data_IF_643255143955
#
_entry.id   IF_643255143955
#
_cell.length_a   1.000
_cell.length_b   1.000
_cell.length_c   1.000
_cell.angle_alpha   90.00
_cell.angle_beta   90.00
_cell.angle_gamma   90.00
#
_symmetry.space_group_name_H-M   'P 1'
#
loop_
_entity.id
_entity.type
_entity.pdbx_description
1 polymer ?
#
# COMPACT_ATOMS: atom_id res chain seq x y z
N UNK A 1 -18.42 -11.16 3.74
CA UNK A 1 -19.76 -10.67 3.17
C UNK A 1 -20.22 -11.99 2.75
N UNK A 2 -20.89 -12.95 3.16
CA UNK A 2 -21.48 -14.19 2.56
C UNK A 2 -23.21 -13.74 1.37
N UNK A 3 -22.44 -13.42 0.84
CA UNK A 3 -23.27 -12.90 -1.02
C UNK A 3 -23.86 -14.47 -0.56
N UNK A 4 -25.41 -13.95 -1.35
CA UNK A 4 -26.58 -15.51 -2.03
C UNK A 4 -25.60 -16.34 -2.99
N UNK A 5 -25.76 -17.63 -2.43
CA UNK A 5 -25.09 -18.62 -3.32
C UNK A 5 -25.48 -18.87 -4.43
N UNK A 6 -26.54 -17.93 -4.76
CA UNK A 6 -26.68 -18.19 -6.20
C UNK A 6 -25.97 -16.89 -6.87
N UNK A 7 -25.60 -15.86 -6.42
CA UNK A 7 -24.70 -14.98 -7.30
C UNK A 7 -23.20 -15.06 -6.53
N UNK A 8 -22.61 -16.12 -5.70
CA UNK A 8 -21.58 -16.04 -5.31
C UNK A 8 -20.20 -17.20 -5.84
N UNK A 9 -19.36 -15.85 -6.13
CA UNK A 9 -18.19 -16.82 -7.42
C UNK A 9 -17.53 -17.85 -6.00
N UNK A 10 -16.98 -18.85 -6.46
CA UNK A 10 -16.43 -19.89 -5.76
C UNK A 10 -16.93 -20.46 -4.65
N UNK A 11 -16.08 -20.43 -3.54
CA UNK A 11 -16.58 -21.00 -2.15
C UNK A 11 -17.77 -19.60 -1.18
N UNK A 12 -16.71 -18.72 -1.14
CA UNK A 12 -16.76 -17.94 -0.50
C UNK A 12 -17.56 -16.16 -0.59
N UNK A 13 -17.42 -16.61 -2.75
CA UNK A 13 -17.54 -15.62 -3.04
C UNK A 13 -16.63 -13.67 -2.96
N UNK A 14 -16.96 -12.93 -3.03
CA UNK A 14 -15.93 -11.89 -3.12
C UNK A 14 -15.86 -11.45 -1.81
N UNK A 15 -14.86 -10.21 -1.06
CA UNK A 15 -14.98 -10.21 0.32
C UNK A 15 -15.35 -8.53 -0.58
N UNK A 16 -15.35 -8.49 -1.55
CA UNK A 16 -15.62 -6.75 -1.67
C UNK A 16 -17.07 -7.01 -2.35
N UNK A 17 -17.96 -7.23 -2.32
CA UNK A 17 -19.52 -7.80 -2.56
C UNK A 17 -20.02 -7.75 -1.26
N UNK A 18 -20.34 -6.39 -0.63
CA UNK A 18 -20.75 -5.92 0.44
C UNK A 18 -22.42 -5.98 0.40
N UNK A 19 -22.74 -6.76 1.30
CA UNK A 19 -24.42 -7.20 1.33
C UNK A 19 -24.68 -6.09 2.57
N UNK A 20 -24.15 -5.42 3.30
CA UNK A 20 -24.63 -4.30 4.09
C UNK A 20 -23.47 -3.30 4.63
N UNK A 21 -23.42 -1.99 4.65
CA UNK A 21 -22.11 -1.52 5.16
C UNK A 21 -22.26 -0.69 6.41
N UNK A 22 -23.19 -1.31 7.05
CA UNK A 22 -22.83 -1.22 8.93
C UNK A 22 -22.63 -2.53 9.47
N UNK A 23 -22.83 -3.81 9.13
CA UNK A 23 -22.59 -4.84 9.37
C UNK A 23 -21.28 -5.95 9.81
N UNK A 24 -20.97 -6.48 10.80
CA UNK A 24 -19.83 -7.02 10.70
C UNK A 24 -20.39 -8.56 9.41
N UNK A 25 -19.33 -9.13 9.32
CA UNK A 25 -19.64 -10.35 8.69
C UNK A 25 -19.71 -11.41 9.42
N UNK A 26 -20.75 -12.47 10.04
CA UNK A 26 -20.77 -12.88 11.30
C UNK A 26 -20.21 -14.22 11.11
N UNK A 27 -19.07 -14.53 10.01
CA UNK A 27 -18.21 -15.39 10.01
C UNK A 27 -16.96 -14.67 10.71
N UNK A 28 -16.83 -13.71 10.98
CA UNK A 28 -15.50 -12.99 11.52
C UNK A 28 -15.46 -12.41 12.88
N UNK A 29 -16.96 -12.54 13.66
CA UNK A 29 -17.47 -12.69 14.73
C UNK A 29 -18.68 -11.34 14.50
N UNK A 30 -18.59 -10.78 16.28
CA UNK A 30 -19.78 -10.11 16.23
C UNK A 30 -19.23 -8.17 16.16
N UNK A 31 -20.20 -7.24 16.45
CA UNK A 31 -19.33 -5.62 16.44
C UNK A 31 -18.58 -5.63 17.52
N UNK A 32 -18.86 -6.42 18.58
CA UNK A 32 -18.30 -6.06 20.04
C UNK A 32 -17.12 -6.68 19.80
N UNK A 33 -16.72 -7.69 19.28
CA UNK A 33 -15.14 -8.56 18.91
C UNK A 33 -14.88 -7.45 17.95
N UNK A 34 -15.31 -6.73 16.76
CA UNK A 34 -14.87 -6.00 15.95
C UNK A 34 -14.09 -4.41 17.09
N UNK A 35 -14.67 -4.25 18.11
CA UNK A 35 -14.60 -3.24 18.97
C UNK A 35 -13.37 -3.61 19.86
N UNK A 36 -13.14 -4.72 20.06
CA UNK A 36 -12.11 -5.67 21.38
C UNK A 36 -10.77 -5.41 20.30
N UNK A 37 -11.11 -5.77 18.84
CA UNK A 37 -10.04 -5.84 18.15
C UNK A 37 -9.56 -4.03 17.74
N UNK A 38 -10.20 -3.66 17.64
CA UNK A 38 -9.72 -1.85 17.31
C UNK A 38 -9.27 -1.41 18.85
N UNK A 39 -9.62 -1.65 19.45
CA UNK A 39 -9.14 -1.41 21.17
C UNK A 39 -7.73 -1.81 21.27
N UNK A 40 -7.56 -3.60 21.27
CA UNK A 40 -6.57 -4.45 21.56
C UNK A 40 -5.34 -3.63 20.21
N UNK A 41 -5.66 -3.34 19.37
CA UNK A 41 -4.78 -2.49 18.72
C UNK A 41 -4.52 -0.89 18.63
N UNK A 42 -5.07 -0.76 19.29
CA UNK A 42 -5.07 1.20 19.71
C UNK A 42 -3.99 0.87 21.15
N UNK A 43 -4.41 -0.22 21.59
CA UNK A 43 -3.92 -0.58 23.13
C UNK A 43 -2.00 -0.85 22.74
N UNK A 44 -1.69 -1.47 22.14
CA UNK A 44 -0.44 -1.93 21.27
C UNK A 44 0.16 -1.21 20.26
N UNK A 45 -0.30 0.57 20.27
CA UNK A 45 0.00 1.60 19.33
C UNK A 45 -0.13 1.21 18.08
N UNK A 46 -0.79 0.45 17.39
CA UNK A 46 -1.15 0.56 15.66
C UNK A 46 -2.71 1.46 15.92
N UNK A 47 -2.55 1.92 14.59
CA UNK A 47 -3.72 2.34 14.41
C UNK A 47 -4.90 1.36 13.24
N UNK A 48 -6.01 1.50 12.94
CA UNK A 48 -7.35 1.01 12.63
C UNK A 48 -7.63 1.79 11.26
N UNK A 49 -7.52 0.74 9.62
CA UNK A 49 -8.12 1.63 8.83
C UNK A 49 -8.89 0.67 8.62
N UNK A 50 -10.55 1.22 8.11
CA UNK A 50 -11.32 0.28 7.34
C UNK A 50 -11.36 0.03 5.64
N UNK A 51 -11.06 -0.87 5.47
CA UNK A 51 -11.53 -1.15 3.75
C UNK A 51 -12.68 -1.07 3.37
N UNK A 52 -12.85 0.28 2.39
CA UNK A 52 -13.92 0.71 2.52
C UNK A 52 -14.23 0.23 0.02
N UNK A 53 -15.50 0.11 0.28
CA UNK A 53 -16.04 -0.46 -0.83
C UNK A 53 -16.98 0.42 -1.70
N UNK A 54 -16.77 1.92 -1.99
CA UNK A 54 -17.92 2.60 -2.82
C UNK A 54 -18.21 2.78 -3.73
N UNK A 55 -17.45 1.78 -4.89
CA UNK A 55 -18.01 1.42 -6.37
C UNK A 55 -19.18 1.00 -6.57
N UNK A 56 -19.51 -0.31 -5.71
CA UNK A 56 -20.20 -1.17 -6.01
C UNK A 56 -21.12 -1.37 -4.42
N UNK A 57 -21.50 -2.40 -4.58
CA UNK A 57 -22.30 -3.53 -3.41
C UNK A 57 -22.35 -4.66 -4.19
N UNK A 58 -22.30 -5.80 -3.03
CA UNK A 58 -22.83 -7.04 -3.70
C UNK A 58 -24.37 -7.29 -4.01
N UNK A 59 -24.48 -8.35 -4.82
CA UNK A 59 -25.84 -7.81 -5.70
C UNK A 59 -27.05 -8.68 -4.45
N UNK A 60 -26.49 -9.03 -3.59
CA UNK A 60 -27.41 -9.75 -2.65
C UNK A 60 -27.79 -8.06 -1.39
N UNK A 61 -27.45 -7.13 -1.97
CA UNK A 61 -27.03 -6.14 -0.79
C UNK A 61 -28.90 -5.23 -0.71
N UNK A 62 -29.48 -5.06 0.53
CA UNK A 62 -30.73 -5.06 0.87
C UNK A 62 -31.36 -3.60 -0.07
N UNK A 63 -30.22 -3.10 -0.20
CA UNK A 63 -30.68 -1.24 -0.88
C UNK A 63 -31.14 -1.77 -2.48
N UNK A 64 -30.32 -2.71 -3.05
CA UNK A 64 -31.23 -3.00 -4.42
C UNK A 64 -32.91 -3.21 -4.23
N UNK A 65 -33.52 -3.58 -3.60
CA UNK A 65 -35.00 -3.67 -3.22
C UNK A 65 -35.67 -2.52 -2.53
N UNK A 66 -34.64 -1.93 -1.69
CA UNK A 66 -35.37 -1.11 -0.51
C UNK A 66 -35.22 0.74 -1.49
N UNK A 67 -33.95 0.81 -1.95
CA UNK A 67 -33.45 2.12 -2.68
C UNK A 67 -33.03 1.89 -4.31
N UNK A 68 -33.34 1.21 -5.85
CA UNK A 68 -33.01 0.74 -6.61
C UNK A 68 -32.93 1.84 -7.52
N UNK A 69 -33.17 3.26 -6.76
CA UNK A 69 -32.12 4.28 -7.32
C UNK A 69 -31.06 4.69 -7.08
N UNK A 70 -30.52 3.82 -5.92
CA UNK A 70 -29.23 4.08 -5.60
C UNK A 70 -28.04 3.38 -6.89
N UNK A 71 -28.40 2.62 -7.57
CA UNK A 71 -27.97 1.93 -8.43
C UNK A 71 -27.89 2.44 -9.95
N UNK A 72 -26.84 2.21 -10.39
CA UNK A 72 -26.78 2.67 -12.03
C UNK A 72 -27.84 1.23 -12.39
N UNK A 73 -28.46 1.94 -13.66
CA UNK A 73 -28.96 0.97 -14.27
C UNK A 73 -28.68 0.48 -15.80
N UNK A 74 -28.74 -0.46 -16.21
CA UNK A 74 -28.59 -1.29 -17.24
C UNK A 74 -29.50 -0.59 -18.67
N UNK A 75 -28.73 -1.02 -19.80
CA UNK A 75 -30.09 -0.86 -21.03
C UNK A 75 -31.74 -1.63 -20.72
N UNK A 76 -31.63 -2.40 -19.67
CA UNK A 76 -33.18 -3.05 -19.58
C UNK A 76 -33.34 -2.97 -17.89
N UNK A 77 -33.01 -1.91 -17.41
CA UNK A 77 -33.46 -1.24 -16.53
C UNK A 77 -33.02 -1.85 -14.60
N UNK A 78 -32.52 -3.10 -14.69
CA UNK A 78 -31.24 -3.92 -14.05
C UNK A 78 -30.56 -2.91 -13.27
N UNK A 79 -29.85 -3.48 -12.18
CA UNK A 79 -28.62 -2.67 -11.88
C UNK A 79 -27.38 -3.24 -12.24
N UNK A 80 -27.17 -1.99 -12.65
CA UNK A 80 -25.68 -2.94 -13.61
C UNK A 80 -24.42 -3.49 -12.82
N UNK A 81 -24.18 -4.26 -13.57
CA UNK A 81 -22.91 -4.97 -13.12
C UNK A 81 -21.61 -3.96 -13.66
N UNK A 82 -20.72 -3.53 -12.49
CA UNK A 82 -19.40 -2.60 -12.95
C UNK A 82 -18.45 -4.23 -13.56
N UNK A 83 -18.09 -4.03 -14.83
CA UNK A 83 -16.48 -4.56 -15.13
C UNK A 83 -17.55 -5.68 -15.35
N UNK A 84 -16.23 -6.87 -14.99
CA UNK A 84 -16.96 -8.38 -15.47
C UNK A 84 -17.43 -9.51 -13.92
N UNK A 85 -17.59 -8.26 -12.46
CA UNK A 85 -17.80 -8.60 -11.29
C UNK A 85 -19.16 -8.69 -11.38
N UNK A 86 -19.76 -9.68 -11.79
CA UNK A 86 -21.20 -10.07 -11.62
C UNK A 86 -21.95 -10.44 -10.31
N UNK A 87 -21.10 -10.75 -9.26
CA UNK A 87 -21.36 -11.10 -7.91
C UNK A 87 -21.60 -9.43 -7.24
N UNK A 88 -21.42 -8.22 -8.16
CA UNK A 88 -21.31 -6.59 -7.78
C UNK A 88 -22.25 -5.75 -8.45
N UNK A 89 -22.90 -4.99 -7.84
CA UNK A 89 -24.13 -3.85 -8.52
C UNK A 89 -23.59 -2.46 -8.21
N UNK A 90 -23.05 -2.06 -9.43
CA UNK A 90 -22.34 -0.61 -9.45
C UNK A 90 -23.44 0.36 -8.83
N UNK A 91 -23.29 1.26 -7.98
CA UNK A 91 -23.75 2.24 -7.15
C UNK A 91 -23.92 3.73 -8.06
N UNK A 92 -24.79 4.13 -7.86
CA UNK A 92 -25.01 5.41 -8.29
C UNK A 92 -24.89 6.81 -7.78
N UNK A 93 -23.77 7.74 -8.05
CA UNK A 93 -23.36 9.14 -7.48
C UNK A 93 -23.81 9.94 -8.15
N UNK A 94 -24.84 9.79 -9.22
CA UNK A 94 -25.52 10.83 -9.49
C UNK A 94 -26.98 10.91 -8.26
N UNK A 95 -27.22 10.04 -7.37
CA UNK A 95 -28.07 10.43 -6.61
C UNK A 95 -27.77 10.77 -5.10
N UNK A 96 -27.97 12.20 -4.73
CA UNK A 96 -27.71 12.68 -3.62
C UNK A 96 -28.18 12.30 -2.53
N UNK A 97 -29.04 11.80 -2.59
CA UNK A 97 -29.56 10.77 -0.88
C UNK A 97 -28.47 9.32 -0.56
N UNK A 98 -28.10 8.63 -1.85
CA UNK A 98 -27.28 7.56 -1.70
C UNK A 98 -26.11 8.26 -1.37
N UNK A 99 -25.45 9.24 -2.19
CA UNK A 99 -24.44 9.68 -1.25
C UNK A 99 -24.11 10.13 -0.12
N UNK A 100 -25.05 10.77 0.48
CA UNK A 100 -25.52 11.08 2.07
C UNK A 100 -25.30 9.63 2.80
N UNK A 101 -26.21 8.95 2.22
CA UNK A 101 -26.46 7.39 3.03
C UNK A 101 -24.85 6.72 3.44
N UNK A 102 -24.16 6.68 1.97
CA UNK A 102 -22.64 6.37 2.05
C UNK A 102 -22.02 6.78 2.59
N UNK A 103 -22.40 8.30 3.38
CA UNK A 103 -21.11 8.95 4.58
C UNK A 103 -21.78 8.82 5.90
N UNK A 104 -22.71 8.66 5.87
CA UNK A 104 -23.48 8.09 6.89
C UNK A 104 -23.08 6.69 7.33
N UNK A 105 -23.00 5.81 6.30
CA UNK A 105 -22.19 4.20 6.85
C UNK A 105 -20.60 4.60 7.20
N UNK A 106 -19.97 5.27 6.58
CA UNK A 106 -18.50 5.69 6.87
C UNK A 106 -18.50 6.59 8.34
N UNK A 107 -19.28 7.42 8.71
CA UNK A 107 -19.82 7.93 10.13
C UNK A 107 -19.78 7.00 11.28
N UNK A 108 -20.74 6.35 10.74
CA UNK A 108 -21.69 4.95 11.71
C UNK A 108 -19.91 3.94 12.36
N UNK A 109 -19.32 3.53 11.16
CA UNK A 109 -17.38 3.16 11.58
C UNK A 109 -16.84 4.01 12.77
N UNK A 110 -16.82 5.42 12.24
CA UNK A 110 -15.79 5.78 13.18
C UNK A 110 -16.36 6.10 15.12
N UNK A 111 -17.76 6.25 14.55
CA UNK A 111 -18.47 6.57 16.17
C UNK A 111 -18.77 5.00 16.71
N UNK A 112 -18.64 4.01 16.06
CA UNK A 112 -18.92 3.08 17.10
C UNK A 112 -17.74 2.39 17.09
N UNK A 113 -16.43 2.40 16.54
CA UNK A 113 -15.22 1.93 16.67
C UNK A 113 -13.97 2.74 17.02
N UNK A 114 -14.14 3.63 16.66
CA UNK A 114 -13.27 4.96 16.73
C UNK A 114 -11.98 4.23 16.01
N UNK A 115 -12.04 3.53 14.73
CA UNK A 115 -10.92 3.77 13.30
C UNK A 115 -10.25 4.57 13.45
N UNK A 116 -9.43 5.02 12.38
CA UNK A 116 -8.30 5.79 12.41
C UNK A 116 -8.71 6.09 11.13
N UNK A 117 -9.39 5.40 9.84
CA UNK A 117 -9.39 5.64 8.82
C UNK A 117 -9.38 4.82 7.77
N UNK A 118 -9.85 4.78 6.59
CA UNK A 118 -10.40 4.34 5.43
C UNK A 118 -9.24 4.04 4.32
N UNK A 119 -9.37 2.52 3.71
CA UNK A 119 -8.50 2.43 2.62
C UNK A 119 -10.17 2.21 1.48
N UNK A 120 -10.21 3.12 0.97
CA UNK A 120 -11.42 3.22 -0.57
C UNK A 120 -10.52 2.78 -1.76
N UNK A 121 -11.45 1.43 -1.86
CA UNK A 121 -11.26 0.41 -2.85
C UNK A 121 -12.10 0.97 -4.15
N UNK A 122 -11.30 1.00 -5.34
CA UNK A 122 -11.36 1.84 -6.81
C UNK A 122 -11.88 3.28 -6.44
N UNK A 123 -11.55 3.88 -5.43
CA UNK A 123 -11.46 5.18 -5.64
C UNK A 123 -11.19 6.89 -6.49
N UNK A 124 -11.07 6.18 -7.72
CA UNK A 124 -10.72 7.11 -8.80
C UNK A 124 -11.79 7.06 -9.78
N UNK A 125 -12.65 5.76 -9.56
CA UNK A 125 -13.84 5.93 -10.42
C UNK A 125 -15.33 6.31 -9.67
N UNK A 126 -14.96 7.58 -7.99
CA UNK A 126 -16.23 8.14 -8.04
C UNK A 126 -15.16 9.27 -7.51
N UNK A 127 -16.79 10.11 -8.26
CA UNK A 127 -16.51 11.56 -8.49
C UNK A 127 -15.90 11.96 -7.65
N UNK A 128 -14.86 13.29 -8.31
CA UNK A 128 -14.03 14.07 -6.74
C UNK A 128 -15.11 15.04 -6.22
N UNK A 129 -16.11 15.69 -6.29
CA UNK A 129 -16.94 16.60 -5.44
C UNK A 129 -17.42 15.54 -4.43
N UNK A 130 -18.01 14.29 -4.91
CA UNK A 130 -18.43 12.94 -3.56
C UNK A 130 -17.52 13.49 -2.61
N UNK A 131 -16.50 12.86 -2.92
CA UNK A 131 -15.11 12.43 -2.18
C UNK A 131 -14.63 14.05 -0.95
N UNK A 132 -14.60 15.17 -1.92
CA UNK A 132 -14.56 16.67 -1.37
C UNK A 132 -15.78 16.80 -0.39
N UNK A 133 -17.18 16.58 -0.17
CA UNK A 133 -18.11 16.25 0.22
C UNK A 133 -17.63 15.41 1.80
N UNK A 134 -17.67 14.19 1.10
CA UNK A 134 -17.45 13.41 1.84
C UNK A 134 -16.35 13.33 3.16
N UNK A 135 -14.67 13.31 2.92
CA UNK A 135 -14.13 13.75 3.79
C UNK A 135 -14.22 14.38 4.34
N UNK A 136 -14.54 15.70 3.97
CA UNK A 136 -15.22 17.34 5.08
C UNK A 136 -15.94 17.06 5.84
N UNK A 137 -16.75 16.05 5.55
CA UNK A 137 -17.57 15.28 6.38
C UNK A 137 -17.38 14.50 7.34
N UNK A 138 -16.37 13.24 6.94
CA UNK A 138 -15.39 12.56 7.98
C UNK A 138 -14.83 13.27 9.05
N UNK A 139 -13.81 14.74 8.71
CA UNK A 139 -13.10 15.32 9.47
C UNK A 139 -13.85 16.22 10.32
N UNK A 140 -15.75 16.49 10.39
CA UNK A 140 -16.07 17.02 11.14
C UNK A 140 -16.42 15.96 12.50
N UNK A 141 -15.99 14.36 12.48
CA UNK A 141 -16.46 13.48 13.56
C UNK A 141 -14.87 13.27 13.79
N UNK A 142 -13.72 12.84 13.19
CA UNK A 142 -12.50 12.83 13.57
C UNK A 142 -11.12 13.43 12.44
N UNK A 143 -10.95 14.70 13.26
CA UNK A 143 -10.39 15.51 12.55
C UNK A 143 -9.04 15.08 11.88
N UNK A 144 -8.69 14.54 12.23
CA UNK A 144 -7.35 13.49 11.89
C UNK A 144 -7.12 12.02 11.26
N UNK A 145 -8.89 12.23 10.93
CA UNK A 145 -8.93 10.85 9.41
C UNK A 145 -8.05 10.73 8.97
N UNK A 146 -7.41 9.04 8.42
CA UNK A 146 -6.46 8.93 7.67
C UNK A 146 -7.55 8.50 6.26
N UNK A 147 -6.94 9.26 5.28
CA UNK A 147 -7.61 8.02 3.86
C UNK A 147 -6.89 8.00 3.02
N UNK A 148 -6.85 6.62 2.46
CA UNK A 148 -5.99 6.12 1.55
C UNK A 148 -6.37 5.96 0.57
N UNK A 149 -6.38 6.01 -1.09
CA UNK A 149 -7.01 5.79 -2.28
C UNK A 149 -6.18 4.86 -2.84
N UNK A 150 -7.32 3.94 -3.12
CA UNK A 150 -6.89 3.02 -4.05
C UNK A 150 -6.82 3.03 -5.69
N UNK A 151 -5.80 4.18 -5.95
CA UNK A 151 -5.82 4.61 -7.40
C UNK A 151 -4.27 5.42 -7.39
N UNK A 152 -4.41 5.94 -8.46
CA UNK A 152 -2.82 6.86 -8.99
C UNK A 152 -3.61 8.04 -9.71
N UNK A 153 -4.14 9.11 -8.75
CA UNK A 153 -4.30 9.93 -9.36
C UNK A 153 -4.11 11.40 -8.52
N UNK A 154 -3.65 12.60 -8.98
CA UNK A 154 -3.57 13.66 -8.33
C UNK A 154 -4.57 14.36 -7.43
N UNK A 155 -5.89 14.32 -8.19
CA UNK A 155 -6.74 14.94 -7.51
C UNK A 155 -7.76 14.44 -6.47
N UNK A 156 -7.21 13.47 -6.46
CA UNK A 156 -7.50 12.32 -5.01
C UNK A 156 -7.17 13.44 -3.79
N UNK A 157 -5.86 13.79 -4.23
CA UNK A 157 -4.96 14.79 -2.40
C UNK A 157 -5.46 15.69 -2.86
N UNK A 158 -6.22 16.42 -3.61
CA UNK A 158 -6.74 17.85 -3.74
C UNK A 158 -8.16 17.90 -2.96
N UNK A 159 -8.73 16.66 -3.03
CA UNK A 159 -10.21 15.63 -2.72
C UNK A 159 -10.19 15.89 -0.81
N UNK A 160 -8.90 15.67 -0.66
CA UNK A 160 -8.58 15.34 0.78
C UNK A 160 -7.85 14.11 1.34
N UNK A 161 -7.29 13.14 0.23
CA UNK A 161 -7.33 12.24 0.58
C UNK A 161 -5.31 12.50 0.89
N UNK A 162 -4.54 11.78 2.07
CA UNK A 162 -3.81 12.02 2.34
C UNK A 162 -3.16 10.97 1.73
N UNK A 163 -3.05 9.85 1.38
CA UNK A 163 -2.46 8.80 0.49
C UNK A 163 -2.83 8.20 -1.08
N UNK A 164 -2.40 7.68 -2.23
CA UNK A 164 -2.55 7.50 -2.95
C UNK A 164 -1.98 6.02 -3.78
N UNK A 165 -2.25 5.13 -4.12
CA UNK A 165 -1.24 3.83 -4.23
C UNK A 165 -0.03 4.12 -5.38
N UNK A 166 0.78 3.74 -5.14
CA UNK A 166 2.11 3.93 -5.90
C UNK A 166 2.12 3.10 -7.29
N UNK A 167 1.23 2.59 -7.73
CA UNK A 167 1.00 1.75 -8.76
C UNK A 167 2.11 2.18 -10.13
N UNK A 168 2.26 3.02 -10.53
CA UNK A 168 3.26 3.36 -11.42
C UNK A 168 4.60 2.97 -11.15
N UNK A 169 4.97 2.93 -9.70
CA UNK A 169 6.26 2.69 -9.29
C UNK A 169 6.38 1.36 -9.02
N UNK A 170 5.18 0.44 -8.86
CA UNK A 170 5.25 -0.62 -8.73
C UNK A 170 5.43 -1.94 -9.45
N UNK A 171 4.59 -1.04 -10.73
CA UNK A 171 4.59 -1.65 -12.51
C UNK A 171 6.47 -1.24 -13.12
N UNK A 172 6.54 0.14 -12.74
CA UNK A 172 8.22 0.01 -13.00
C UNK A 172 9.07 -0.86 -12.33
N UNK A 173 9.28 -1.42 -10.78
CA UNK A 173 9.59 -1.90 -10.13
C UNK A 173 9.83 -3.89 -10.79
N UNK A 174 8.69 -3.92 -11.17
CA UNK A 174 8.35 -5.09 -11.71
C UNK A 174 8.69 -5.21 -12.84
N UNK A 175 9.19 -4.17 -13.70
CA UNK A 175 9.94 -4.04 -15.08
C UNK A 175 11.31 -4.10 -14.80
N UNK A 176 11.81 -3.43 -13.80
CA UNK A 176 13.37 -3.65 -13.63
C UNK A 176 13.95 -4.99 -12.88
N UNK A 177 12.85 -5.33 -11.63
CA UNK A 177 13.29 -7.03 -11.24
C UNK A 177 13.19 -8.29 -12.48
N UNK A 178 12.24 -7.90 -13.58
CA UNK A 178 12.33 -8.99 -14.52
C UNK A 178 13.69 -8.47 -16.11
N UNK A 179 14.72 -7.48 -15.45
CA UNK A 179 15.59 -7.54 -16.56
C UNK A 179 14.82 -6.52 -17.80
N UNK A 180 13.89 -6.27 -17.71
CA UNK A 180 12.82 -5.25 -18.85
C UNK A 180 13.03 -3.54 -19.04
N UNK A 181 13.66 -3.38 -17.84
CA UNK A 181 14.09 -2.26 -17.53
C UNK A 181 15.00 -1.90 -16.78
N UNK A 182 15.88 -0.57 -16.73
CA UNK A 182 17.42 -0.72 -16.20
C UNK A 182 17.23 0.31 -14.84
N UNK A 183 17.62 0.06 -13.78
CA UNK A 183 17.34 0.70 -12.49
C UNK A 183 17.10 2.13 -12.66
N UNK A 184 18.05 2.92 -13.62
CA UNK A 184 17.54 4.01 -14.05
C UNK A 184 15.96 4.77 -14.05
N UNK A 185 15.38 3.81 -14.58
CA UNK A 185 13.99 3.71 -15.07
C UNK A 185 13.08 4.15 -13.46
N UNK A 186 13.01 3.79 -12.75
CA UNK A 186 12.44 4.32 -11.21
C UNK A 186 12.52 5.74 -11.19
N UNK A 187 13.46 6.70 -11.99
CA UNK A 187 13.83 8.17 -11.82
C UNK A 187 12.70 8.60 -12.41
N UNK A 188 12.29 8.43 -13.68
CA UNK A 188 10.85 8.50 -14.42
C UNK A 188 10.02 8.83 -14.03
N UNK A 189 9.32 7.52 -13.26
CA UNK A 189 8.66 7.49 -12.23
C UNK A 189 8.31 8.58 -10.89
N UNK A 190 9.58 8.54 -10.22
CA UNK A 190 9.97 9.59 -9.01
C UNK A 190 9.38 11.04 -9.59
N UNK A 191 10.49 11.25 -10.82
CA UNK A 191 10.06 12.69 -11.65
C UNK A 191 8.95 12.68 -11.43
N UNK A 192 7.48 12.21 -12.00
CA UNK A 192 6.36 12.24 -12.46
C UNK A 192 5.79 12.43 -11.31
N UNK A 193 6.04 11.62 -10.37
CA UNK A 193 5.29 11.95 -8.99
C UNK A 193 5.92 13.38 -8.64
N UNK A 194 6.95 13.89 -8.36
CA UNK A 194 7.64 15.12 -8.22
C UNK A 194 7.02 15.79 -8.65
N UNK A 195 6.98 15.79 -9.17
CA UNK A 195 6.07 17.25 -10.92
C UNK A 195 4.56 17.01 -10.82
N UNK A 196 3.92 16.22 -10.27
CA UNK A 196 2.34 16.21 -10.64
C UNK A 196 1.59 15.87 -9.94
N UNK A 197 2.17 15.43 -8.41
CA UNK A 197 1.45 15.47 -7.60
C UNK A 197 1.72 16.10 -6.63
N UNK A 198 0.61 16.98 -5.33
CA UNK A 198 1.13 17.57 -4.42
C UNK A 198 1.97 17.83 -3.46
N UNK A 199 3.10 18.70 -3.21
CA UNK A 199 4.21 17.81 -2.33
C UNK A 199 4.17 17.50 -1.60
N UNK A 200 2.84 17.29 -0.77
CA UNK A 200 2.51 16.93 0.97
C UNK A 200 1.62 15.68 0.70
N UNK A 201 1.75 14.90 -0.89
CA UNK A 201 0.88 14.12 -1.23
C UNK A 201 1.82 12.39 -0.48
N UNK A 202 1.87 11.66 0.22
CA UNK A 202 2.31 10.29 0.64
C UNK A 202 1.81 9.37 -0.44
N UNK A 203 2.62 8.57 -0.59
CA UNK A 203 2.13 7.29 -1.56
C UNK A 203 2.15 6.08 -0.83
N UNK A 204 1.61 4.92 -1.18
CA UNK A 204 1.66 3.69 -1.09
C UNK A 204 2.49 2.89 -1.78
N UNK A 205 3.56 2.32 -0.87
CA UNK A 205 4.22 1.93 -1.34
C UNK A 205 4.83 0.25 -1.20
N UNK A 206 4.42 -0.71 -2.14
CA UNK A 206 4.10 -2.27 -1.90
C UNK A 206 5.16 -2.83 -2.97
N UNK A 207 5.76 -4.20 -2.18
CA UNK A 207 6.49 -5.05 -3.37
C UNK A 207 4.95 -6.48 -3.82
N UNK A 208 4.00 -5.96 -3.04
CA UNK A 208 2.80 -6.86 -3.26
C UNK A 208 1.98 -6.92 -2.60
N UNK A 209 0.11 -6.83 -2.88
CA UNK A 209 -0.74 -6.67 -2.19
C UNK A 209 -1.80 -7.76 -2.31
N UNK A 210 -3.15 -7.78 -1.48
CA UNK A 210 -3.89 -8.99 -1.69
C UNK A 210 -4.17 -9.05 -3.42
N UNK A 211 -4.02 -7.96 -3.99
CA UNK A 211 -4.31 -8.43 -5.62
C UNK A 211 -3.42 -9.17 -6.61
N UNK A 212 -2.60 -8.54 -5.96
CA UNK A 212 -1.04 -8.44 -7.07
C UNK A 212 -0.39 -10.14 -6.41
N UNK A 213 -0.88 -10.36 -5.08
CA UNK A 213 -0.69 -11.88 -4.90
C UNK A 213 -1.50 -12.83 -4.82
N UNK A 214 -2.97 -12.62 -5.59
CA UNK A 214 -3.98 -13.50 -5.64
C UNK A 214 -3.78 -13.50 -7.17
N UNK A 215 -3.95 -12.83 -8.40
CA UNK A 215 -3.92 -12.66 -9.45
C UNK A 215 -2.60 -13.07 -10.08
N UNK A 216 -1.64 -11.96 -9.68
CA UNK A 216 -0.44 -11.93 -10.62
C UNK A 216 1.01 -12.40 -9.87
N UNK A 217 0.80 -13.10 -8.46
CA UNK A 217 1.83 -13.41 -7.65
C UNK A 217 3.12 -12.85 -7.69
N UNK A 218 2.84 -11.63 -7.52
CA UNK A 218 3.68 -10.54 -7.97
C UNK A 218 5.40 -10.76 -7.72
N UNK A 219 5.29 -10.74 -5.61
CA UNK A 219 6.25 -10.88 -4.68
C UNK A 219 7.11 -12.59 -5.35
N UNK A 220 6.38 -13.64 -5.48
CA UNK A 220 6.89 -14.88 -5.84
C UNK A 220 7.24 -15.01 -7.30
N UNK A 221 6.47 -14.48 -8.35
CA UNK A 221 6.42 -14.22 -9.55
C UNK A 221 7.51 -13.35 -10.01
N UNK A 222 7.63 -12.75 -9.75
CA UNK A 222 7.90 -11.38 -10.39
C UNK A 222 9.38 -10.78 -9.70
N UNK A 223 8.95 -11.15 -8.09
CA UNK A 223 10.29 -10.86 -7.24
C UNK A 223 10.47 -11.84 -6.26
N UNK A 224 10.85 -12.66 -6.84
CA UNK A 224 11.52 -14.47 -6.12
C UNK A 224 12.62 -14.10 -5.25
N UNK A 225 12.21 -14.35 -4.58
CA UNK A 225 14.04 -15.37 -3.22
C UNK A 225 14.66 -13.78 -3.41
N UNK A 226 15.98 -13.85 -3.74
CA UNK A 226 17.28 -12.47 -4.13
C UNK A 226 16.36 -11.29 -3.94
N UNK A 227 16.12 -11.44 -4.98
CA UNK A 227 15.31 -10.37 -5.92
C UNK A 227 14.39 -9.67 -5.35
N UNK A 228 13.51 -10.04 -4.09
CA UNK A 228 12.39 -9.49 -3.07
C UNK A 228 13.39 -8.26 -2.62
N UNK A 229 14.27 -8.94 -1.80
CA UNK A 229 14.73 -7.78 -0.64
C UNK A 229 15.45 -6.24 -0.91
N UNK A 230 16.12 -6.13 -1.81
CA UNK A 230 16.34 -4.59 -2.34
C UNK A 230 15.00 -3.52 -2.72
N UNK A 231 14.25 -4.44 -3.70
CA UNK A 231 12.41 -3.71 -3.76
C UNK A 231 12.00 -3.46 -2.18
N UNK A 232 11.85 -4.42 -1.54
CA UNK A 232 11.13 -4.30 0.24
C UNK A 232 12.17 -3.26 0.94
N UNK A 233 13.24 -3.07 0.68
CA UNK A 233 14.29 -1.76 1.07
C UNK A 233 13.75 -0.33 0.75
N UNK A 234 14.01 -0.72 -0.82
CA UNK A 234 13.45 0.42 -1.40
C UNK A 234 11.92 1.09 -1.12
N UNK A 235 10.95 0.27 -1.29
CA UNK A 235 9.57 1.14 -0.47
C UNK A 235 9.71 1.49 0.73
N UNK A 236 10.58 0.90 1.89
CA UNK A 236 10.53 1.37 2.99
C UNK A 236 11.33 2.14 3.32
N UNK A 237 12.04 3.53 1.95
CA UNK A 237 13.03 3.93 2.64
C UNK A 237 13.10 5.11 1.70
N UNK A 238 12.23 5.10 0.60
CA UNK A 238 11.61 6.51 -0.05
C UNK A 238 10.55 7.23 0.20
N UNK A 239 11.39 8.47 -0.21
CA UNK A 239 10.82 9.66 0.21
C UNK A 239 8.83 9.47 0.02
N UNK A 240 8.01 10.59 1.18
CA UNK A 240 6.41 10.58 0.97
C UNK A 240 6.22 8.78 0.61
N UNK A 241 6.48 7.99 1.45
CA UNK A 241 6.06 6.97 1.28
C UNK A 241 5.39 6.19 2.53
N UNK A 242 3.90 5.80 2.58
CA UNK A 242 3.95 5.06 3.31
C UNK A 242 3.57 3.25 2.94
N UNK A 243 4.85 2.62 3.71
CA UNK A 243 5.27 1.33 2.70
C UNK A 243 4.51 0.13 3.60
N UNK A 244 4.07 -0.38 1.99
CA UNK A 244 3.12 -1.67 3.12
C UNK A 244 3.59 -3.32 2.87
N UNK A 245 3.67 -3.63 3.70
CA UNK A 245 4.03 -5.29 4.28
C UNK A 245 2.76 -6.15 4.24
N UNK A 246 2.38 -6.75 3.02
CA UNK A 246 0.93 -7.32 3.09
C UNK A 246 1.39 -8.39 4.01
N UNK A 247 0.12 -9.30 3.92
CA UNK A 247 0.17 -10.83 5.24
C UNK A 247 0.75 -11.83 4.62
N UNK A 248 1.82 -12.64 5.07
CA UNK A 248 2.42 -13.60 4.51
C UNK A 248 3.79 -13.13 4.43
N UNK A 249 4.13 -11.82 3.70
CA UNK A 249 5.79 -11.75 3.30
C UNK A 249 6.68 -11.38 4.22
N UNK A 250 6.50 -11.83 5.21
CA UNK A 250 7.20 -12.34 6.50
C UNK A 250 7.38 -13.50 7.01
N UNK A 251 6.86 -14.55 6.22
CA UNK A 251 6.91 -15.49 6.50
C UNK A 251 8.28 -15.98 5.56
N UNK A 252 8.38 -16.28 4.52
CA UNK A 252 7.67 -15.75 3.04
C UNK A 252 6.72 -16.43 2.55
N UNK A 253 5.80 -16.14 2.58
CA UNK A 253 4.47 -17.22 1.73
C UNK A 253 5.29 -17.41 0.20
N UNK A 254 5.01 -18.77 -0.44
CA UNK A 254 5.70 -18.75 -1.79
C UNK A 254 4.26 -19.16 -2.57
N UNK A 255 3.13 -19.39 -2.60
CA UNK A 255 1.91 -19.18 -3.21
C UNK A 255 1.32 -18.23 -3.26
N UNK A 256 0.41 -18.21 -4.07
CA UNK A 256 -1.08 -17.19 -4.13
C UNK A 256 -1.88 -17.58 -3.16
N UNK A 257 -2.09 -16.48 -2.60
CA UNK A 257 -3.21 -16.88 -1.52
C UNK A 257 -4.71 -16.15 -2.57
N UNK A 258 -5.69 -17.57 -2.27
CA UNK A 258 -6.83 -17.49 -3.10
C UNK A 258 -8.03 -16.29 -2.70
N UNK A 259 -8.21 -16.23 -3.67
CA UNK A 259 -9.47 -15.05 -3.80
C UNK A 259 -11.05 -15.00 -2.96
N UNK A 260 -11.47 -16.64 -3.59
CA UNK A 260 -12.86 -16.75 -3.19
C UNK A 260 -13.02 -17.97 -2.57
N UNK A 261 -11.84 -18.47 -2.13
CA UNK A 261 -11.64 -20.15 -1.43
C UNK A 261 -11.00 -19.27 0.06
N UNK A 262 -11.35 -20.45 0.90
CA UNK A 262 -10.69 -20.54 2.15
C UNK A 262 -9.00 -20.81 2.18
N UNK A 263 -7.78 -19.87 2.33
CA UNK A 263 -6.86 -20.41 1.83
C UNK A 263 -5.92 -19.42 2.91
N UNK A 264 -5.62 -20.31 3.78
CA UNK A 264 -4.86 -19.82 5.24
C UNK A 264 -3.95 -19.90 5.19
N UNK A 265 -2.52 -18.68 5.73
CA UNK A 265 -1.24 -18.82 5.42
C UNK A 265 -1.09 -19.19 6.92
N UNK A 266 -0.14 -20.26 6.35
CA UNK A 266 0.54 -21.16 7.52
C UNK A 266 1.78 -20.46 7.81
N UNK A 267 1.96 -19.71 9.04
CA UNK A 267 2.76 -18.86 9.51
C UNK A 267 3.63 -19.90 10.63
N UNK A 268 4.94 -20.53 10.10
CA UNK A 268 5.76 -21.41 10.61
C UNK A 268 7.42 -20.89 11.16
N UNK A 269 7.87 -20.58 10.35
CA UNK A 269 9.23 -20.00 10.13
C UNK A 269 9.71 -18.51 10.15
N UNK A 270 8.42 -17.64 9.86
CA UNK A 270 9.06 -16.04 9.65
C UNK A 270 10.24 -15.57 9.51
N UNK A 271 10.53 -16.30 8.18
CA UNK A 271 12.42 -15.94 7.48
C UNK A 271 12.48 -14.91 6.63
N UNK A 272 11.36 -13.94 6.94
CA UNK A 272 11.70 -12.32 6.91
C UNK A 272 11.44 -11.49 7.87
N UNK A 273 11.36 -12.12 9.07
CA UNK A 273 10.22 -10.55 9.79
C UNK A 273 11.32 -10.18 10.75
N UNK A 274 12.83 -10.97 10.84
CA UNK A 274 14.06 -9.84 11.15
C UNK A 274 14.10 -8.96 10.04
N UNK A 275 14.31 -9.43 9.11
CA UNK A 275 14.56 -8.50 7.98
C UNK A 275 13.59 -7.09 8.16
N UNK A 276 12.17 -7.03 7.93
CA UNK A 276 11.19 -6.74 8.37
C UNK A 276 11.68 -5.74 9.29
N UNK A 277 11.47 -6.21 10.40
CA UNK A 277 11.76 -5.51 11.76
C UNK A 277 12.58 -4.57 12.06
N UNK A 278 13.89 -5.04 11.13
CA UNK A 278 14.96 -3.73 11.05
C UNK A 278 14.58 -2.90 10.24
N UNK A 279 14.12 -2.58 8.92
CA UNK A 279 13.85 -1.62 8.51
C UNK A 279 12.37 -0.77 9.18
N UNK A 280 11.68 -1.56 9.84
CA UNK A 280 10.85 -0.86 11.01
C UNK A 280 11.13 -0.23 11.69
N UNK A 281 11.92 -0.54 12.32
CA UNK A 281 12.97 0.12 13.51
C UNK A 281 13.49 1.17 13.36
N UNK A 282 14.06 1.15 12.07
CA UNK A 282 15.14 2.02 11.72
C UNK A 282 13.85 3.30 11.08
N UNK A 283 12.87 2.65 10.40
CA UNK A 283 11.72 3.80 9.95
C UNK A 283 11.06 4.59 11.09
N UNK A 284 11.03 4.14 12.39
CA UNK A 284 10.19 4.32 13.82
C UNK A 284 11.41 5.22 14.66
N UNK A 285 12.69 5.09 14.49
CA UNK A 285 13.35 5.88 15.53
C UNK A 285 14.93 6.95 14.46
N UNK A 286 14.48 6.61 13.39
CA UNK A 286 15.56 7.70 12.51
C UNK A 286 14.44 8.76 11.72
N UNK A 287 14.39 10.25 11.83
CA UNK A 287 14.09 11.36 11.36
C UNK A 287 14.61 11.01 9.93
N UNK A 288 15.35 11.03 9.08
CA UNK A 288 15.99 10.63 8.06
C UNK A 288 15.15 9.98 7.26
N UNK A 289 13.61 9.03 7.82
CA UNK A 289 13.14 8.45 7.08
C UNK A 289 11.78 9.16 6.72
N UNK A 290 11.41 10.06 7.88
CA UNK A 290 10.54 11.41 7.82
C UNK A 290 9.49 11.00 6.32
N UNK A 291 8.80 10.98 5.94
CA UNK A 291 8.19 11.62 4.52
C UNK A 291 8.47 12.62 3.76
N UNK A 292 9.13 13.27 4.63
CA UNK A 292 9.26 14.76 4.11
C UNK A 292 10.67 15.09 4.39
N UNK A 293 11.50 14.20 4.69
CA UNK A 293 13.07 14.20 4.84
C UNK A 293 13.57 14.06 3.45
N UNK A 294 14.79 14.83 3.11
CA UNK A 294 15.49 15.25 2.18
C UNK A 294 15.79 13.95 1.18
N UNK A 295 16.02 13.79 0.09
CA UNK A 295 16.28 12.97 -0.35
C UNK A 295 17.23 13.31 -1.64
N UNK A 296 18.36 12.61 -1.99
CA UNK A 296 19.06 13.34 -3.05
C UNK A 296 19.75 11.70 -3.66
N UNK A 297 19.73 11.47 -4.89
CA UNK A 297 20.56 10.18 -5.44
C UNK A 297 21.64 10.44 -5.10
N UNK A 298 22.36 9.16 -5.45
CA UNK A 298 23.62 9.33 -5.20
C UNK A 298 24.36 8.32 -6.63
N UNK A 299 25.81 8.78 -7.35
CA UNK A 299 26.37 8.48 -8.43
C UNK A 299 27.30 7.59 -7.58
N UNK A 300 27.14 6.38 -7.58
CA UNK A 300 28.77 5.57 -7.29
C UNK A 300 28.63 4.32 -7.80
N UNK A 301 28.19 3.97 -8.49
CA UNK A 301 28.25 3.38 -9.46
C UNK A 301 27.42 3.00 -10.87
N UNK A 302 27.70 2.44 -11.36
CA UNK A 302 26.48 1.55 -12.99
C UNK A 302 25.42 1.96 -12.16
N UNK A 303 24.40 3.18 -13.05
CA UNK A 303 23.22 3.56 -12.98
C UNK A 303 22.05 2.38 -13.53
N UNK A 304 22.65 1.85 -14.52
CA UNK A 304 21.77 1.00 -14.98
C UNK A 304 21.51 0.04 -14.30
N UNK A 305 22.13 -0.53 -12.85
CA UNK A 305 22.17 -1.37 -12.04
C UNK A 305 21.69 -1.02 -10.77
N UNK A 306 23.20 -0.30 -10.52
CA UNK A 306 22.86 0.38 -9.14
C UNK A 306 21.73 1.72 -8.95
N UNK A 307 20.94 1.55 -7.80
CA UNK A 307 19.98 2.88 -7.16
C UNK A 307 20.65 3.11 -6.01
N UNK A 308 21.05 3.93 -5.83
CA UNK A 308 21.63 4.40 -4.60
C UNK A 308 21.56 6.20 -4.29
N UNK A 309 20.98 6.14 -3.07
CA UNK A 309 20.77 7.41 -2.33
C UNK A 309 20.79 7.76 -0.67
N UNK A 310 20.48 8.95 -0.83
CA UNK A 310 20.69 9.85 0.92
C UNK A 310 19.35 9.95 1.21
N UNK A 311 19.00 9.99 2.52
CA UNK A 311 17.66 10.62 3.05
C UNK A 311 18.23 10.99 4.32
N UNK A 312 17.64 12.46 4.76
CA UNK A 312 18.52 13.39 5.75
C UNK A 312 17.45 14.35 6.29
N UNK A 313 17.68 13.98 7.80
CA UNK A 313 16.73 15.19 8.44
C UNK A 313 17.30 15.65 9.65
N UNK A 314 17.15 16.68 10.19
CA UNK A 314 18.00 17.27 11.40
C UNK A 314 19.19 16.33 11.97
N UNK A 315 20.12 16.38 10.91
CA UNK A 315 21.15 15.87 11.01
C UNK A 315 21.79 14.29 11.17
N UNK A 316 20.47 13.35 11.09
CA UNK A 316 20.62 12.20 10.94
C UNK A 316 20.47 11.66 9.73
N UNK A 317 21.51 10.75 9.10
CA UNK A 317 21.43 10.30 7.56
C UNK A 317 21.16 9.17 7.47
N UNK A 318 20.47 8.35 6.88
CA UNK A 318 20.48 7.24 6.05
C UNK A 318 20.95 7.02 4.72
N UNK A 319 21.95 6.39 4.17
CA UNK A 319 22.23 5.70 3.27
C UNK A 319 21.95 4.65 2.35
N UNK A 320 21.05 4.41 1.36
CA UNK A 320 20.60 3.32 0.74
C UNK A 320 21.13 2.79 -0.42
N UNK A 321 21.89 1.54 -0.31
CA UNK A 321 22.19 1.46 -2.13
C UNK A 321 21.85 0.40 -1.92
N UNK A 322 21.53 -0.13 -3.37
CA UNK A 322 20.84 -1.14 -3.84
C UNK A 322 21.30 -1.78 -5.18
N UNK A 323 21.91 -3.02 -5.63
CA UNK A 323 21.93 -3.53 -6.97
C UNK A 323 20.68 -4.06 -7.36
N UNK A 324 19.84 -3.71 -8.39
CA UNK A 324 19.09 -3.96 -9.03
C UNK A 324 19.53 -4.65 -9.97
N UNK A 325 20.07 -5.71 -9.71
CA UNK A 325 20.37 -6.33 -11.18
C UNK A 325 20.82 -7.85 -10.36
N UNK A 326 20.94 -9.14 -11.88
CA UNK A 326 21.42 -10.37 -11.38
C UNK A 326 22.48 -10.15 -11.60
N UNK A 327 23.59 -9.41 -11.74
CA UNK A 327 25.34 -9.00 -11.75
C UNK A 327 25.89 -8.44 -10.59
N UNK A 328 26.56 -8.53 -9.95
CA UNK A 328 28.07 -8.11 -9.42
C UNK A 328 28.17 -6.70 -9.56
N UNK A 329 28.17 -5.93 -9.53
CA UNK A 329 28.37 -4.32 -9.47
C UNK A 329 29.35 -3.81 -8.49
N UNK A 330 30.54 -2.76 -9.44
CA UNK A 330 31.21 -2.08 -8.75
C UNK A 330 30.85 -0.83 -8.10
N UNK A 331 31.03 -0.30 -6.99
CA UNK A 331 30.81 0.96 -6.59
C UNK A 331 31.85 1.42 -6.12
N UNK A 332 31.67 2.74 -5.71
CA UNK A 332 32.66 3.70 -5.17
C UNK A 332 32.07 4.98 -4.66
N UNK A 333 32.05 5.06 -3.55
CA UNK A 333 32.04 6.37 -2.53
C UNK A 333 32.46 8.01 -2.97
N UNK A 334 32.85 8.79 -3.94
CA UNK A 334 33.85 9.38 -3.97
C UNK A 334 33.47 11.25 -3.07
N UNK A 335 31.91 11.15 -3.01
CA UNK A 335 31.41 12.19 -1.90
C UNK A 335 32.19 12.36 -0.45
N UNK A 336 33.12 12.76 -0.18
CA UNK A 336 33.92 12.81 1.22
C UNK A 336 33.15 13.01 2.35
N UNK A 337 31.86 13.98 1.79
CA UNK A 337 30.61 13.89 3.17
C UNK A 337 29.96 12.47 3.18
N UNK A 338 29.81 11.34 2.98
CA UNK A 338 29.52 10.51 2.94
C UNK A 338 30.78 8.98 3.41
N UNK A 339 31.84 9.84 3.57
CA UNK A 339 33.36 9.14 4.23
C UNK A 339 33.17 8.97 5.60
N UNK A 340 33.77 8.08 6.31
CA UNK A 340 33.57 7.90 7.75
C UNK A 340 33.09 6.63 8.29
N UNK A 341 33.17 6.97 9.61
CA UNK A 341 32.25 5.76 10.21
C UNK A 341 30.61 6.10 9.89
N UNK A 342 30.44 4.44 9.88
CA UNK A 342 28.71 4.17 9.63
C UNK A 342 28.34 2.94 10.29
N UNK A 343 27.26 2.60 10.48
CA UNK A 343 26.61 1.55 11.24
C UNK A 343 25.48 0.80 10.02
N UNK A 344 25.86 -0.57 9.78
CA UNK A 344 25.59 -1.02 8.85
C UNK A 344 24.20 -2.16 9.68
N UNK A 345 23.24 -1.56 9.32
CA UNK A 345 21.66 -2.13 10.19
C UNK A 345 21.35 -3.13 10.31
N UNK A 346 21.73 -3.66 9.29
CA UNK A 346 21.36 -5.54 8.56
C UNK A 346 22.53 -6.43 9.63
N UNK A 347 23.74 -5.75 9.38
CA UNK A 347 24.82 -6.91 9.90
C UNK A 347 24.71 -6.69 11.39
N UNK A 348 24.67 -4.87 11.54
CA UNK A 348 25.17 -4.72 12.99
C UNK A 348 26.42 -4.41 13.35
N UNK A 349 26.89 -4.11 12.32
CA UNK A 349 28.53 -3.91 11.98
C UNK A 349 28.30 -2.06 11.98
N UNK A 350 29.94 -1.95 12.77
CA UNK A 350 30.32 -0.42 12.40
C UNK A 350 31.30 -0.67 11.34
N UNK A 351 31.59 0.43 10.59
CA UNK A 351 32.12 0.41 9.57
C UNK A 351 32.74 1.36 9.20
N UNK A 352 34.30 1.45 8.34
CA UNK A 352 34.42 2.76 7.81
C UNK A 352 34.63 2.64 6.66
N UNK A 353 33.77 3.81 6.07
CA UNK A 353 33.60 3.68 4.12
C UNK A 353 34.79 4.56 4.16
N UNK A 354 35.28 4.26 3.39
CA UNK A 354 36.67 4.64 2.27
C UNK A 354 36.14 5.28 1.07
N UNK A 355 37.14 5.98 0.34
CA UNK A 355 36.65 6.16 -1.12
C UNK A 355 37.37 5.03 -2.41
N UNK A 356 37.91 4.05 -1.57
CA UNK A 356 38.46 2.99 -2.25
C UNK A 356 36.77 1.86 -3.12
N UNK A 357 37.13 1.23 -4.02
CA UNK A 357 36.19 0.62 -4.94
C UNK A 357 36.09 -0.83 -4.29
N UNK A 358 34.41 -0.91 -4.12
CA UNK A 358 34.16 -2.18 -3.92
C UNK A 358 32.74 -3.05 -4.57
N UNK A 359 32.89 -3.84 -4.15
CA UNK A 359 31.75 -4.83 -4.58
C UNK A 359 30.14 -5.04 -3.66
N UNK A 360 29.61 -4.93 -4.80
CA UNK A 360 27.88 -5.30 -4.50
C UNK A 360 27.68 -6.59 -4.85
N UNK A 361 27.15 -7.60 -4.43
CA UNK A 361 26.52 -8.93 -4.55
C UNK A 361 25.41 -9.04 -5.85
N UNK A 362 24.51 -9.58 -6.84
CA UNK A 362 23.65 -9.89 -7.37
C UNK A 362 22.27 -9.57 -6.18
N UNK A 363 21.81 -8.70 -6.58
CA UNK A 363 20.56 -8.60 -5.96
C UNK A 363 20.95 -7.82 -4.58
N UNK A 364 22.03 -7.25 -3.98
CA UNK A 364 22.32 -6.95 -3.00
C UNK A 364 22.21 -5.97 -2.40
N UNK A 365 21.76 -5.58 -1.09
CA UNK A 365 21.57 -4.21 -0.28
C UNK A 365 22.31 -4.15 0.31
N UNK A 366 22.62 -2.29 1.03
CA UNK A 366 23.19 -2.20 1.99
C UNK A 366 22.18 -0.54 2.16
N UNK A 367 22.13 -0.59 3.75
CA UNK A 367 21.85 0.62 4.78
C UNK A 367 22.27 0.76 5.42
N UNK A 368 22.88 2.38 5.77
CA UNK A 368 23.82 3.22 6.71
C UNK A 368 23.27 3.92 7.38
N UNK A 369 23.12 3.73 8.43
CA UNK A 369 23.25 5.47 9.36
C UNK A 369 24.78 5.81 9.72
N UNK A 370 24.31 7.44 9.94
CA UNK A 370 25.08 7.83 10.80
C UNK A 370 25.59 8.68 11.64
#
# INVERSE_FOLDING_TARGET
>A
NPISKVDRKGELGSYYAIADYTKINPEFGSLDDWKELVKHAHDIGFKVILDWVPNHSGADNRWINEHPDFYVKDSVGKPAIPYDWTDTRKLNYKNLAFQDTMINCMKYWIQESNIDGFRCDVAGDIPDDFWKKCIAELKKNKANIFMLAEADKPSLHEDGFDATYAWGMFAMMKKVATGARKASALDSVRNYVDTTFPVNALKLFFTSNHDENSWNKADYGTMPGAIHAPFAVFTQTMPHDVPLIYSGQEEPMLDSISFFYKDPIHFKNFGRAKFYKTLLELRKNNSALAANASFRKLDIGKETAIYAYIRQDNGKKVMVILNLSGQEQKIQIRDVTLLGNVHNIFTGADEHLTNKEWKIEPWGYVVYTY
#
